data_IF_650825839345
#
_entry.id   IF_650825839345
#
_cell.length_a   1.000
_cell.length_b   1.000
_cell.length_c   1.000
_cell.angle_alpha   90.00
_cell.angle_beta   90.00
_cell.angle_gamma   90.00
#
_symmetry.space_group_name_H-M   'P 1'
#
loop_
_entity.id
_entity.type
_entity.pdbx_description
1 polymer ?
#
# COMPACT_ATOMS: atom_id res chain seq x y z
N UNK A 1 -43.52 57.97 -0.65
CA UNK A 1 -44.31 56.53 -1.56
C UNK A 1 -43.27 55.87 -2.42
N UNK A 2 -42.38 56.30 -3.16
CA UNK A 2 -41.77 55.95 -4.14
C UNK A 2 -40.82 55.12 -3.81
N UNK A 3 -40.27 55.71 -1.83
CA UNK A 3 -38.61 54.94 -1.45
C UNK A 3 -38.96 53.69 -0.77
N UNK A 4 -40.40 53.45 -0.46
CA UNK A 4 -40.86 52.60 -0.07
C UNK A 4 -40.80 50.72 -0.49
N UNK A 5 -41.35 51.10 -2.05
CA UNK A 5 -41.19 49.97 -3.13
C UNK A 5 -40.11 49.52 -3.46
N UNK A 6 -38.61 50.53 -3.50
CA UNK A 6 -37.31 50.54 -3.56
C UNK A 6 -36.85 49.46 -2.33
N UNK A 7 -37.15 50.00 -1.40
CA UNK A 7 -36.44 49.10 -0.21
C UNK A 7 -37.10 47.96 0.27
N UNK A 8 -38.30 47.60 -0.43
CA UNK A 8 -39.04 46.54 -0.24
C UNK A 8 -38.39 45.34 -1.51
N UNK A 9 -38.17 45.88 -2.68
CA UNK A 9 -37.52 45.53 -3.73
C UNK A 9 -36.06 44.96 -3.46
N UNK A 10 -35.00 45.61 -2.49
CA UNK A 10 -33.73 46.12 -2.19
C UNK A 10 -33.63 44.78 -1.10
N UNK A 11 -34.70 44.32 -0.56
CA UNK A 11 -34.62 43.49 0.77
C UNK A 11 -34.95 42.08 0.06
N UNK A 12 -36.22 42.05 -0.80
CA UNK A 12 -36.19 40.38 -1.17
C UNK A 12 -35.29 40.33 -2.13
N UNK A 13 -34.25 40.96 -2.66
CA UNK A 13 -33.05 40.25 -3.65
C UNK A 13 -32.05 39.84 -2.85
N UNK A 14 -32.34 40.81 -2.01
CA UNK A 14 -30.91 40.32 -0.58
C UNK A 14 -31.50 38.54 0.03
N UNK A 15 -32.49 38.91 0.46
CA UNK A 15 -33.23 37.50 0.55
C UNK A 15 -33.26 36.31 0.08
N UNK A 16 -33.09 36.62 -1.67
CA UNK A 16 -32.93 35.65 -2.25
C UNK A 16 -31.66 34.74 -2.16
N UNK A 17 -31.08 36.02 -2.22
CA UNK A 17 -29.55 36.22 -2.49
C UNK A 17 -28.61 35.49 -1.58
N UNK A 18 -28.91 35.65 0.06
CA UNK A 18 -28.47 34.73 0.98
C UNK A 18 -29.37 33.37 0.67
N UNK A 19 -30.66 33.22 0.52
CA UNK A 19 -31.62 31.85 0.09
C UNK A 19 -30.47 31.02 -0.81
N UNK A 20 -30.43 31.49 -2.05
CA UNK A 20 -29.33 31.00 -2.77
C UNK A 20 -27.78 30.36 -2.11
N UNK A 21 -26.94 31.90 -1.73
CA UNK A 21 -26.23 30.75 -1.07
C UNK A 21 -26.33 30.13 0.10
N UNK A 22 -27.51 30.28 1.18
CA UNK A 22 -27.34 29.47 2.34
C UNK A 22 -27.80 27.81 1.25
N UNK A 23 -28.69 27.63 0.09
CA UNK A 23 -28.59 26.56 0.12
C UNK A 23 -27.73 25.98 -0.74
N UNK A 24 -26.85 26.43 -1.77
CA UNK A 24 -25.85 26.39 -2.24
C UNK A 24 -24.55 25.45 -1.44
N UNK A 25 -24.98 26.47 -0.11
CA UNK A 25 -24.14 26.08 1.44
C UNK A 25 -24.54 25.08 2.09
N UNK A 26 -25.57 24.68 1.74
CA UNK A 26 -26.82 23.46 2.37
C UNK A 26 -25.99 22.50 1.28
N UNK A 27 -25.97 22.13 -0.23
CA UNK A 27 -26.21 21.32 -0.83
C UNK A 27 -24.54 20.86 -0.83
N UNK A 28 -23.62 21.60 -0.57
CA UNK A 28 -22.37 21.34 -0.20
C UNK A 28 -22.06 20.65 0.87
N UNK A 29 -22.93 20.94 1.70
CA UNK A 29 -23.02 19.66 3.10
C UNK A 29 -23.74 18.98 3.14
N UNK A 30 -23.52 17.19 2.07
CA UNK A 30 -23.74 15.97 2.00
C UNK A 30 -23.44 15.50 2.97
N UNK A 31 -23.36 15.42 3.97
CA UNK A 31 -23.17 15.79 5.60
C UNK A 31 -23.18 13.43 5.27
N UNK A 32 -22.06 12.96 5.14
CA UNK A 32 -21.56 11.61 4.81
C UNK A 32 -21.63 11.15 6.61
N UNK A 33 -22.73 11.68 7.46
CA UNK A 33 -22.73 11.59 8.68
C UNK A 33 -22.87 10.11 9.31
N UNK A 34 -22.57 8.96 8.58
CA UNK A 34 -22.56 7.40 8.92
C UNK A 34 -21.34 6.82 8.32
N UNK A 35 -20.75 7.99 7.70
CA UNK A 35 -18.84 6.89 7.03
C UNK A 35 -18.07 7.26 7.98
N UNK A 36 -17.49 8.06 8.71
CA UNK A 36 -16.76 8.45 9.65
C UNK A 36 -16.65 7.94 10.81
N UNK A 37 -15.68 6.62 11.24
CA UNK A 37 -15.79 6.02 12.60
C UNK A 37 -15.73 6.92 13.33
N UNK A 38 -15.88 7.09 14.68
CA UNK A 38 -16.05 7.30 16.12
C UNK A 38 -14.91 6.01 16.53
N UNK A 39 -14.38 6.40 17.47
CA UNK A 39 -13.06 5.94 18.15
C UNK A 39 -14.11 4.60 18.88
N UNK A 40 -15.09 4.68 19.24
CA UNK A 40 -16.31 4.34 20.07
C UNK A 40 -17.27 2.89 19.47
N UNK A 41 -16.90 3.37 18.02
CA UNK A 41 -17.73 2.42 17.26
C UNK A 41 -16.29 1.51 16.98
N UNK A 42 -15.08 1.78 16.36
CA UNK A 42 -13.85 0.57 16.83
C UNK A 42 -13.90 -0.04 18.17
N UNK A 43 -14.01 0.47 19.11
CA UNK A 43 -14.34 -0.55 20.53
C UNK A 43 -15.54 -1.60 20.62
N UNK A 44 -16.52 -1.45 19.42
CA UNK A 44 -17.21 -2.40 19.64
C UNK A 44 -17.27 -3.71 19.60
N UNK A 45 -17.58 -4.91 20.34
CA UNK A 45 -17.24 -6.40 20.12
C UNK A 45 -17.47 -6.78 19.01
N UNK A 46 -16.06 -7.07 18.67
CA UNK A 46 -16.33 -7.96 17.41
C UNK A 46 -16.32 -7.76 16.13
N UNK A 47 -15.76 -6.01 15.79
CA UNK A 47 -16.41 -4.80 15.12
C UNK A 47 -15.44 -5.47 13.82
N UNK A 48 -13.94 -5.99 13.68
CA UNK A 48 -13.04 -6.97 12.81
C UNK A 48 -13.49 -7.74 12.14
N UNK A 49 -14.15 -8.82 12.89
CA UNK A 49 -14.70 -9.81 12.32
C UNK A 49 -16.68 -9.58 11.04
N UNK A 50 -16.46 -8.51 11.34
CA UNK A 50 -17.56 -8.05 10.48
C UNK A 50 -17.35 -7.28 9.16
N UNK A 51 -15.80 -7.21 8.94
CA UNK A 51 -15.51 -6.35 8.07
C UNK A 51 -15.17 -7.64 7.07
N UNK A 52 -14.48 -7.74 5.71
CA UNK A 52 -13.87 -8.03 5.21
C UNK A 52 -12.49 -7.83 4.68
N UNK A 53 -12.62 -6.32 4.57
CA UNK A 53 -11.16 -5.79 4.41
C UNK A 53 -10.88 -4.13 4.90
N UNK A 54 -9.63 -3.86 4.49
CA UNK A 54 -9.20 -2.47 5.17
C UNK A 54 -8.35 -2.08 3.89
N UNK A 55 -8.36 -0.60 4.00
CA UNK A 55 -7.57 0.24 2.73
C UNK A 55 -7.12 1.08 3.20
N UNK A 56 -6.04 1.42 3.26
CA UNK A 56 -4.98 2.53 3.61
C UNK A 56 -5.21 3.59 2.43
N UNK A 57 -5.76 5.04 2.62
CA UNK A 57 -5.56 5.85 1.53
C UNK A 57 -4.43 7.02 2.62
N UNK A 58 -4.08 7.77 1.35
CA UNK A 58 -2.62 8.60 2.38
C UNK A 58 -2.78 10.20 1.04
N UNK A 59 -2.51 10.93 1.15
CA UNK A 59 -1.31 12.11 0.44
C UNK A 59 -0.39 12.17 0.31
N UNK A 60 0.56 12.47 -0.82
CA UNK A 60 2.02 12.40 -0.56
C UNK A 60 2.55 12.99 0.45
N UNK A 61 3.64 12.78 0.59
CA UNK A 61 4.68 13.11 1.55
C UNK A 61 5.06 14.78 1.52
N UNK A 62 5.03 15.40 0.06
CA UNK A 62 4.66 17.14 0.03
C UNK A 62 3.74 17.55 0.31
N UNK A 63 2.61 17.12 0.01
CA UNK A 63 1.12 17.74 0.69
C UNK A 63 1.33 17.41 2.61
N UNK A 64 1.45 16.27 3.04
CA UNK A 64 1.89 16.30 4.58
C UNK A 64 2.45 17.00 4.86
N UNK A 65 3.80 16.90 4.74
CA UNK A 65 5.20 18.37 5.15
C UNK A 65 4.49 19.43 5.31
N UNK A 66 3.30 19.89 4.48
CA UNK A 66 2.83 21.15 4.04
C UNK A 66 1.79 21.87 5.23
N UNK A 67 1.22 20.24 6.02
CA UNK A 67 0.49 20.11 7.13
C UNK A 67 -0.64 20.48 6.35
N UNK A 68 -0.93 20.04 5.53
CA UNK A 68 -2.37 20.14 4.41
C UNK A 68 -3.34 18.55 4.30
N UNK A 69 -2.08 17.38 4.10
CA UNK A 69 -2.35 16.14 4.17
C UNK A 69 -3.54 15.56 4.84
N UNK A 70 -3.95 14.34 4.78
CA UNK A 70 -4.30 13.62 5.64
C UNK A 70 -4.23 12.08 5.48
N UNK A 71 -4.33 10.93 5.96
CA UNK A 71 -4.78 9.33 5.58
C UNK A 71 -6.55 9.09 6.35
N UNK A 72 -6.81 7.64 5.72
CA UNK A 72 -7.64 7.29 6.43
C UNK A 72 -7.23 5.78 6.15
N UNK A 73 -7.87 5.11 7.70
CA UNK A 73 -8.43 3.49 7.15
C UNK A 73 -9.45 3.64 6.65
N UNK A 74 -9.92 2.93 6.15
CA UNK A 74 -11.22 2.58 5.08
C UNK A 74 -11.94 1.52 5.40
N UNK A 75 -12.51 0.75 6.12
CA UNK A 75 -12.75 -0.72 6.58
C UNK A 75 -14.33 -0.70 5.66
N UNK A 76 -14.25 -2.23 4.93
CA UNK A 76 -15.50 -2.27 3.89
C UNK A 76 -15.88 -3.75 4.54
N UNK A 77 -17.12 -3.90 4.87
CA UNK A 77 -17.44 -5.14 5.03
C UNK A 77 -18.45 -6.22 3.97
N UNK A 78 -19.51 -7.29 4.15
CA UNK A 78 -19.25 -8.34 3.34
C UNK A 78 -20.36 -7.59 2.71
N UNK A 79 -20.91 -6.84 2.84
CA UNK A 79 -22.02 -6.05 1.41
C UNK A 79 -21.61 -4.73 0.98
N UNK A 80 -20.06 -4.65 1.07
CA UNK A 80 -19.31 -3.26 0.41
C UNK A 80 -19.69 -2.36 0.89
N UNK A 81 -19.96 -1.93 2.05
CA UNK A 81 -20.67 -0.81 2.88
C UNK A 81 -19.14 -0.13 3.46
N UNK A 82 -19.17 1.00 4.05
CA UNK A 82 -17.57 1.64 3.85
C UNK A 82 -18.03 2.17 5.80
N UNK A 83 -16.66 2.28 6.28
CA UNK A 83 -16.53 3.23 7.54
C UNK A 83 -15.05 3.17 7.55
N UNK A 84 -14.73 4.47 7.87
CA UNK A 84 -13.41 4.98 7.75
C UNK A 84 -12.83 6.00 8.81
N UNK A 85 -11.41 5.66 9.43
CA UNK A 85 -10.78 6.13 10.28
C UNK A 85 -9.89 7.14 9.82
N UNK A 86 -10.05 8.41 9.99
CA UNK A 86 -9.27 9.56 10.08
C UNK A 86 -7.83 9.61 10.95
N UNK A 87 -6.82 9.39 9.91
CA UNK A 87 -5.55 9.49 10.71
C UNK A 87 -4.42 10.72 10.21
N UNK A 88 -3.47 10.86 11.18
CA UNK A 88 -2.70 11.69 10.72
C UNK A 88 -2.38 12.00 9.44
N UNK A 89 -1.79 11.27 8.75
CA UNK A 89 -0.75 11.04 7.57
C UNK A 89 0.33 10.30 7.62
N UNK A 90 0.88 9.84 6.76
CA UNK A 90 1.50 8.80 6.17
C UNK A 90 1.79 8.39 4.97
N UNK A 91 2.30 8.70 3.88
CA UNK A 91 2.45 8.68 2.70
C UNK A 91 3.05 6.94 2.67
N UNK A 92 2.10 6.24 1.90
CA UNK A 92 2.54 4.66 1.40
C UNK A 92 2.14 3.99 3.23
N UNK A 93 1.43 4.61 3.59
CA UNK A 93 1.06 3.83 4.85
C UNK A 93 0.72 2.46 4.68
N UNK A 94 0.26 1.63 5.64
CA UNK A 94 -0.41 0.60 5.30
C UNK A 94 -1.27 -0.01 7.15
N UNK A 95 -1.90 -1.24 7.04
CA UNK A 95 -2.46 -2.22 7.98
C UNK A 95 -2.48 -3.38 8.05
N UNK A 96 -2.19 -4.42 8.56
CA UNK A 96 -1.93 -5.89 8.75
C UNK A 96 -2.52 -6.37 9.61
N UNK A 97 -3.04 -7.41 9.06
CA UNK A 97 -3.87 -8.57 10.16
C UNK A 97 -3.44 -9.71 10.27
N UNK A 98 -3.21 -10.05 11.42
CA UNK A 98 -2.72 -11.08 12.19
C UNK A 98 -3.70 -12.46 12.63
N UNK A 99 -4.82 -12.25 11.65
CA UNK A 99 -6.14 -12.88 12.32
C UNK A 99 -6.55 -12.76 13.63
N UNK A 100 -6.55 -11.86 14.39
CA UNK A 100 -6.67 -11.69 15.54
C UNK A 100 -7.00 -9.98 15.88
N UNK A 101 -5.89 -9.46 15.72
CA UNK A 101 -5.34 -7.72 15.75
C UNK A 101 -5.12 -7.39 14.48
N UNK A 102 -5.41 -6.00 14.05
CA UNK A 102 -5.12 -5.04 13.09
C UNK A 102 -3.99 -4.19 13.34
N UNK A 103 -2.87 -4.16 13.15
CA UNK A 103 -2.00 -2.94 13.04
C UNK A 103 -2.37 -2.06 12.13
N UNK A 104 -2.58 -0.66 12.39
CA UNK A 104 -2.86 0.54 11.38
C UNK A 104 -1.75 1.63 11.55
N UNK A 105 -1.18 1.97 10.61
CA UNK A 105 0.25 2.65 11.06
C UNK A 105 -0.71 4.38 11.38
N UNK A 106 0.02 5.00 11.84
CA UNK A 106 0.17 6.90 11.47
C UNK A 106 1.41 7.22 11.87
N UNK A 107 1.04 8.65 11.23
CA UNK A 107 2.39 9.26 11.46
C UNK A 107 3.26 9.83 13.02
N UNK A 108 2.54 9.29 14.03
CA UNK A 108 3.23 9.74 15.10
C UNK A 108 2.48 8.88 16.66
N UNK A 109 2.49 7.60 15.53
CA UNK A 109 1.81 6.80 16.52
C UNK A 109 1.34 5.23 15.54
N UNK A 110 1.09 4.50 16.62
CA UNK A 110 0.51 3.39 15.68
C UNK A 110 -0.81 2.53 16.90
N UNK A 111 -1.82 2.56 16.07
CA UNK A 111 -2.70 1.56 16.70
C UNK A 111 -3.19 0.10 16.30
N UNK A 112 -3.77 -0.56 17.12
CA UNK A 112 -3.56 -1.82 17.51
C UNK A 112 -5.33 -1.91 18.13
N UNK A 113 -5.76 -2.75 17.18
CA UNK A 113 -7.54 -2.55 16.84
C UNK A 113 -7.17 -4.40 16.84
N UNK A 114 -8.27 -4.83 17.82
CA UNK A 114 -8.47 -6.34 18.23
C UNK A 114 -9.54 -6.06 19.27
N UNK A 115 -9.78 -6.84 20.34
CA UNK A 115 -10.77 -6.94 21.49
C UNK A 115 -10.78 -5.46 22.29
N UNK A 116 -9.57 -4.98 22.49
CA UNK A 116 -9.43 -3.68 22.43
C UNK A 116 -8.75 -2.68 21.57
N UNK A 117 -8.79 -1.28 21.64
CA UNK A 117 -8.43 -0.67 20.96
C UNK A 117 -6.93 0.59 21.61
N UNK A 118 -5.89 -0.15 21.38
CA UNK A 118 -4.77 0.64 21.65
C UNK A 118 -3.92 1.05 20.87
N UNK A 119 -3.62 2.54 21.62
CA UNK A 119 -2.72 3.77 20.87
C UNK A 119 -1.19 3.20 21.71
N UNK A 120 -0.05 3.49 20.40
CA UNK A 120 1.16 3.64 21.31
C UNK A 120 1.79 4.68 20.14
N UNK A 121 1.94 6.01 21.19
CA UNK A 121 2.62 7.27 20.65
C UNK A 121 4.33 6.79 20.39
N UNK A 122 4.57 7.53 19.39
CA UNK A 122 5.80 7.25 18.80
C UNK A 122 6.83 8.76 19.20
N UNK A 123 8.18 8.12 19.78
CA UNK A 123 8.90 9.62 19.73
C UNK A 123 9.35 10.03 18.66
N UNK A 124 8.87 9.78 16.93
CA UNK A 124 9.85 10.27 16.36
C UNK A 124 8.47 10.20 15.05
N UNK A 125 8.16 11.55 14.26
CA UNK A 125 6.86 11.30 13.17
C UNK A 125 7.50 10.43 11.73
N UNK A 126 6.79 9.68 11.12
CA UNK A 126 7.32 8.72 10.07
C UNK A 126 6.37 9.64 9.05
N UNK A 127 7.05 9.61 7.96
CA UNK A 127 6.60 10.41 6.59
C UNK A 127 6.42 9.19 5.02
N UNK A 128 6.69 8.50 5.27
CA UNK A 128 6.88 7.84 4.02
C UNK A 128 7.01 5.82 4.76
N UNK A 129 6.28 5.47 4.19
CA UNK A 129 6.03 3.85 4.52
C UNK A 129 7.21 3.25 3.70
N UNK A 130 7.15 1.58 3.95
CA UNK A 130 7.91 0.32 2.85
C UNK A 130 7.02 -0.82 3.16
N UNK A 131 6.73 -1.17 4.41
CA UNK A 131 5.84 -2.17 3.97
C UNK A 131 5.34 -2.68 5.91
N UNK A 132 4.49 -2.70 6.03
CA UNK A 132 4.14 -3.61 7.38
C UNK A 132 3.56 -5.16 7.35
N UNK A 133 4.01 -5.43 8.31
CA UNK A 133 3.84 -6.98 8.48
C UNK A 133 3.85 -7.78 9.79
N UNK A 134 4.04 -9.04 10.01
CA UNK A 134 4.01 -10.04 11.41
C UNK A 134 5.16 -10.58 11.32
N UNK A 135 5.97 -10.98 11.88
CA UNK A 135 6.69 -12.25 11.73
C UNK A 135 6.15 -13.07 13.20
N UNK A 136 5.62 -14.64 12.75
CA UNK A 136 5.16 -15.47 13.29
C UNK A 136 5.23 -16.17 14.58
N UNK A 137 6.79 -16.63 14.25
CA UNK A 137 7.83 -16.66 14.52
C UNK A 137 8.10 -16.14 15.67
N UNK A 138 8.29 -15.16 15.91
CA UNK A 138 8.86 -14.26 17.85
C UNK A 138 7.30 -13.44 17.37
N UNK A 139 6.20 -13.21 16.99
CA UNK A 139 5.19 -12.93 17.41
C UNK A 139 4.77 -11.24 17.23
N UNK A 140 5.44 -10.92 16.81
CA UNK A 140 5.65 -8.94 16.42
C UNK A 140 5.27 -8.86 15.34
N UNK A 141 4.30 -7.71 15.34
CA UNK A 141 4.36 -6.62 14.05
C UNK A 141 5.49 -5.98 13.89
N UNK A 142 5.61 -5.50 12.65
CA UNK A 142 6.63 -4.49 12.56
C UNK A 142 6.19 -3.40 11.06
N UNK A 143 6.64 -2.29 11.47
CA UNK A 143 6.77 -1.48 9.95
C UNK A 143 8.04 -0.59 9.62
N UNK A 144 8.21 -0.71 8.78
CA UNK A 144 9.49 -0.04 8.12
C UNK A 144 9.30 1.53 7.31
N UNK A 145 10.00 2.35 7.31
CA UNK A 145 9.93 4.17 6.75
C UNK A 145 11.15 4.23 6.38
N UNK A 146 11.26 4.70 5.43
CA UNK A 146 12.15 5.90 3.99
C UNK A 146 12.01 6.86 5.08
N UNK A 147 12.70 7.31 6.00
CA UNK A 147 12.07 9.19 6.39
C UNK A 147 13.31 10.17 5.92
N UNK A 148 14.35 9.54 5.17
CA UNK A 148 15.06 11.01 4.33
C UNK A 148 16.56 10.61 4.93
N UNK A 149 17.33 11.81 4.47
CA UNK A 149 18.55 11.94 4.97
C UNK A 149 19.01 12.36 6.41
N UNK A 150 20.22 11.97 6.95
CA UNK A 150 20.80 12.33 8.17
C UNK A 150 21.76 13.23 7.52
N UNK A 151 22.56 13.69 8.91
CA UNK A 151 23.90 14.54 8.54
C UNK A 151 25.06 13.27 8.91
N UNK A 152 24.28 12.42 9.91
CA UNK A 152 25.58 11.28 10.34
C UNK A 152 25.49 9.81 9.30
N UNK A 153 24.72 9.30 8.37
CA UNK A 153 24.12 8.19 8.24
C UNK A 153 23.72 9.07 6.73
N UNK A 154 24.08 7.98 6.27
CA UNK A 154 23.72 7.83 4.02
C UNK A 154 22.29 8.23 3.91
N UNK A 155 21.37 7.33 4.72
CA UNK A 155 19.86 7.80 4.92
C UNK A 155 19.47 7.30 6.44
N UNK A 156 18.14 7.80 6.69
CA UNK A 156 17.63 7.78 7.95
C UNK A 156 16.36 6.87 7.56
N UNK A 157 16.61 5.20 7.64
CA UNK A 157 15.49 4.06 8.14
C UNK A 157 14.72 3.92 9.41
N UNK A 158 13.72 3.70 9.56
CA UNK A 158 13.42 3.56 10.78
C UNK A 158 12.67 2.24 10.66
N UNK A 159 12.58 1.59 11.36
CA UNK A 159 11.47 0.16 12.07
C UNK A 159 10.69 0.64 13.01
N UNK A 160 9.42 0.44 13.20
CA UNK A 160 8.73 0.50 14.63
C UNK A 160 8.29 -1.61 14.72
N UNK A 161 8.02 -1.82 15.71
CA UNK A 161 8.22 -3.42 16.23
C UNK A 161 7.73 -3.14 17.57
N UNK A 162 6.86 -4.33 17.70
CA UNK A 162 6.49 -4.91 18.85
C UNK A 162 5.17 -5.70 18.65
N UNK A 163 4.21 -5.87 20.10
CA UNK A 163 2.86 -6.45 20.03
C UNK A 163 2.22 -5.03 20.87
N UNK A 164 0.96 -6.08 21.25
CA UNK A 164 0.03 -5.47 22.17
C UNK A 164 0.26 -5.07 23.99
N UNK A 165 1.63 -5.27 23.95
CA UNK A 165 2.28 -4.80 25.21
C UNK A 165 3.05 -3.72 25.39
N UNK A 166 3.86 -3.76 23.82
CA UNK A 166 4.64 -2.61 23.75
C UNK A 166 5.10 -2.53 22.14
N UNK A 167 5.31 -1.54 21.28
CA UNK A 167 5.70 -0.94 20.45
C UNK A 167 7.31 -0.20 20.66
N UNK A 168 8.01 -0.85 20.01
CA UNK A 168 9.74 0.14 20.14
C UNK A 168 9.75 0.50 18.65
N UNK A 169 11.06 1.22 18.36
CA UNK A 169 11.57 2.06 17.43
C UNK A 169 13.16 1.86 17.98
N UNK A 170 13.68 1.59 16.34
CA UNK A 170 15.24 1.59 16.28
C UNK A 170 15.50 1.85 14.84
N UNK A 171 16.79 2.31 14.40
CA UNK A 171 17.12 2.96 13.27
C UNK A 171 18.15 2.15 12.05
N UNK A 172 17.68 1.68 11.34
CA UNK A 172 18.62 0.85 10.20
C UNK A 172 19.21 1.74 9.46
N UNK A 173 20.55 1.78 9.00
CA UNK A 173 21.40 3.25 8.38
C UNK A 173 21.55 2.55 6.68
N UNK A 174 20.57 2.44 6.61
CA UNK A 174 20.86 2.09 4.72
C UNK A 174 19.22 2.36 4.36
N UNK A 175 19.10 3.35 3.14
CA UNK A 175 18.24 2.81 2.06
C UNK A 175 17.76 1.52 1.88
N UNK A 176 16.08 1.26 2.26
CA UNK A 176 15.97 0.08 1.60
C UNK A 176 14.94 0.30 0.30
N UNK A 177 15.68 -0.67 -1.00
CA UNK A 177 14.63 -0.36 -1.99
C UNK A 177 13.42 -1.28 -1.83
N UNK A 178 13.43 -2.42 -1.56
CA UNK A 178 12.38 -3.54 -0.77
C UNK A 178 12.86 -3.93 0.29
N UNK A 179 12.09 -5.08 0.60
CA UNK A 179 11.99 -5.97 1.78
C UNK A 179 10.28 -7.17 1.49
N UNK A 180 11.21 -7.81 2.29
CA UNK A 180 10.56 -9.22 2.43
C UNK A 180 10.63 -9.72 4.09
N UNK A 181 9.46 -10.87 4.39
CA UNK A 181 9.48 -11.36 5.85
C UNK A 181 10.12 -13.23 5.23
N UNK A 182 10.68 -13.66 6.40
CA UNK A 182 10.41 -15.22 6.60
C UNK A 182 9.63 -15.01 7.72
N UNK A 183 9.18 -15.66 8.62
CA UNK A 183 8.84 -16.05 10.05
C UNK A 183 9.48 -15.46 11.20
N UNK A 184 10.94 -15.24 10.98
CA UNK A 184 11.15 -14.68 12.47
C UNK A 184 12.31 -13.85 12.49
N UNK A 185 12.61 -13.16 10.73
CA UNK A 185 13.01 -12.00 10.81
C UNK A 185 12.70 -11.39 9.22
N UNK A 186 13.11 -10.21 9.24
CA UNK A 186 13.01 -9.38 7.41
C UNK A 186 14.09 -9.66 6.68
N UNK A 187 14.07 -9.61 5.70
CA UNK A 187 14.71 -9.70 4.40
C UNK A 187 14.79 -8.58 3.67
N UNK A 188 15.89 -7.79 3.47
CA UNK A 188 15.70 -6.46 2.91
C UNK A 188 16.96 -5.98 1.72
N UNK A 189 16.36 -5.71 1.24
CA UNK A 189 17.61 -5.14 -0.29
C UNK A 189 17.32 -3.74 0.25
N UNK A 190 19.16 -3.23 0.06
CA UNK A 190 19.56 -2.23 -0.03
C UNK A 190 20.07 -1.70 -0.81
N UNK A 191 19.75 -0.11 -0.98
CA UNK A 191 20.74 0.48 -1.94
C UNK A 191 21.70 1.39 -1.66
N UNK A 192 23.00 1.39 -1.99
CA UNK A 192 23.70 2.38 -1.78
C UNK A 192 23.48 3.44 -3.11
N UNK A 193 22.99 4.57 -2.04
CA UNK A 193 22.60 5.76 -3.35
C UNK A 193 24.19 6.39 -3.74
N UNK A 194 25.33 6.10 -3.45
CA UNK A 194 26.31 6.96 -4.71
C UNK A 194 26.69 5.73 -5.72
N UNK A 195 26.67 4.45 -5.15
CA UNK A 195 27.29 3.69 -6.48
C UNK A 195 26.31 2.66 -6.84
N UNK A 196 24.75 3.32 -6.43
CA UNK A 196 23.94 1.87 -6.82
C UNK A 196 23.64 0.90 -6.48
N UNK A 197 24.85 0.13 -6.02
CA UNK A 197 24.93 -1.13 -5.71
C UNK A 197 23.96 -1.30 -4.57
N UNK A 198 23.59 -2.69 -4.85
CA UNK A 198 22.69 -3.51 -4.10
C UNK A 198 23.23 -4.36 -2.93
N UNK A 199 22.73 -4.49 -1.94
CA UNK A 199 23.11 -5.84 -0.92
C UNK A 199 21.69 -5.99 -0.43
N UNK A 200 21.91 -7.83 -0.24
CA UNK A 200 21.56 -8.30 0.88
C UNK A 200 21.38 -8.72 2.05
N UNK A 201 20.10 -7.88 2.81
CA UNK A 201 20.61 -7.88 4.59
C UNK A 201 19.87 -9.07 5.33
N UNK A 202 19.88 -9.47 6.35
CA UNK A 202 18.63 -10.01 7.02
C UNK A 202 18.81 -8.60 8.23
N UNK A 203 17.65 -8.22 9.07
CA UNK A 203 16.76 -7.85 9.94
C UNK A 203 16.59 -8.68 10.99
N UNK A 204 16.76 -9.20 12.13
CA UNK A 204 16.31 -9.31 13.20
C UNK A 204 15.80 -8.48 14.61
N UNK A 205 14.37 -8.63 14.82
CA UNK A 205 13.30 -7.69 15.53
C UNK A 205 14.02 -7.91 17.07
N UNK A 206 15.00 -8.21 17.78
CA UNK A 206 15.56 -8.54 19.40
C UNK A 206 14.92 -6.89 19.90
N UNK A 207 15.48 -7.25 21.56
CA UNK A 207 15.59 -6.10 22.22
C UNK A 207 16.77 -5.05 21.55
N UNK A 208 17.49 -4.99 20.76
CA UNK A 208 18.35 -4.74 20.15
C UNK A 208 18.49 -4.79 18.72
N UNK A 209 17.49 -4.10 17.42
CA UNK A 209 17.64 -4.42 16.17
C UNK A 209 19.14 -5.52 15.76
N UNK A 210 19.20 -6.54 15.27
CA UNK A 210 20.44 -7.12 14.50
C UNK A 210 20.30 -6.95 13.05
N UNK A 211 21.03 -6.19 12.29
CA UNK A 211 21.45 -6.06 10.98
C UNK A 211 22.63 -6.72 10.53
N UNK A 212 22.46 -7.84 9.22
CA UNK A 212 23.67 -8.39 8.77
C UNK A 212 23.33 -8.85 7.55
N UNK A 213 24.40 -7.91 6.74
CA UNK A 213 24.39 -8.06 5.45
C UNK A 213 24.73 -9.50 5.34
N UNK A 214 24.00 -9.90 4.01
CA UNK A 214 24.40 -11.55 3.71
C UNK A 214 24.89 -11.82 2.50
N UNK A 215 24.84 -10.51 1.58
CA UNK A 215 25.80 -10.61 0.01
C UNK A 215 25.63 -9.45 -0.60
N UNK A 216 26.74 -9.08 -1.40
CA UNK A 216 26.77 -7.85 -2.08
C UNK A 216 25.80 -8.69 -3.77
N UNK A 217 25.10 -7.94 -3.94
CA UNK A 217 23.98 -8.72 -5.07
C UNK A 217 24.66 -8.84 -6.70
N UNK A 218 25.75 -7.61 -7.08
CA UNK A 218 25.98 -7.55 -8.00
C UNK A 218 25.63 -7.30 -8.99
N UNK A 219 24.60 -6.87 -9.48
CA UNK A 219 23.68 -6.64 -10.63
C UNK A 219 24.59 -5.70 -11.89
N UNK A 220 24.14 -6.19 -12.98
CA UNK A 220 24.40 -5.52 -14.28
C UNK A 220 23.91 -4.47 -13.68
N UNK A 221 24.21 -3.44 -14.48
CA UNK A 221 24.00 -2.03 -14.51
C UNK A 221 23.07 -1.69 -13.28
N UNK A 222 23.77 -2.10 -12.08
CA UNK A 222 22.78 -1.63 -10.78
C UNK A 222 22.05 -0.37 -10.34
N UNK A 223 23.02 0.60 -10.88
CA UNK A 223 22.69 2.26 -11.07
C UNK A 223 21.15 2.64 -11.51
N UNK A 224 21.17 1.69 -12.46
CA UNK A 224 20.02 2.17 -13.39
C UNK A 224 19.07 0.83 -13.37
N UNK A 225 18.63 0.34 -11.77
CA UNK A 225 17.70 -0.61 -11.76
C UNK A 225 17.14 -0.25 -9.96
N UNK A 226 15.93 -0.15 -10.81
CA UNK A 226 14.67 -0.25 -8.82
C UNK A 226 13.69 -1.42 -8.81
N UNK A 227 14.06 -1.89 -7.46
CA UNK A 227 12.80 -2.76 -7.25
C UNK A 227 11.20 -3.03 -7.19
N UNK A 228 10.76 -3.41 -7.52
CA UNK A 228 9.08 -3.01 -8.41
C UNK A 228 8.41 -3.91 -7.17
N UNK A 229 8.72 -5.29 -6.85
CA UNK A 229 8.51 -6.36 -6.17
C UNK A 229 8.70 -6.06 -4.61
N UNK A 230 7.93 -6.51 -3.23
CA UNK A 230 8.34 -7.04 -2.31
C UNK A 230 9.47 -8.18 -2.59
N UNK A 231 10.47 -8.75 -1.76
CA UNK A 231 11.14 -10.02 -1.26
C UNK A 231 10.41 -11.50 -0.92
N UNK A 232 9.89 -12.25 -2.13
CA UNK A 232 9.10 -13.12 -1.25
C UNK A 232 9.93 -14.57 -1.74
N UNK A 233 10.02 -15.21 -0.77
CA UNK A 233 10.62 -16.69 -0.12
C UNK A 233 9.66 -17.68 -0.34
N UNK A 234 11.01 -18.96 -1.18
CA UNK A 234 10.25 -20.57 -0.49
C UNK A 234 11.68 -20.83 -0.08
N UNK A 235 11.58 -22.50 0.02
CA UNK A 235 12.78 -23.40 0.83
C UNK A 235 14.27 -22.86 -0.03
N UNK A 236 14.31 -22.63 -0.64
CA UNK A 236 15.26 -22.28 -1.37
C UNK A 236 15.81 -21.03 -2.08
N UNK A 237 15.21 -20.55 -2.17
CA UNK A 237 15.44 -19.28 -2.77
C UNK A 237 14.70 -17.70 -2.59
N UNK A 238 15.01 -16.79 -2.92
CA UNK A 238 14.75 -15.52 -2.49
C UNK A 238 14.49 -14.81 -3.99
N UNK A 239 13.05 -14.52 -4.46
CA UNK A 239 12.39 -14.32 -5.33
C UNK A 239 12.02 -12.42 -5.44
N UNK A 240 12.28 -11.36 -6.12
CA UNK A 240 12.21 -10.43 -6.43
C UNK A 240 12.31 -9.50 -8.08
N UNK A 241 11.17 -8.58 -8.48
CA UNK A 241 11.44 -8.27 -9.79
C UNK A 241 12.55 -6.79 -9.42
N UNK A 242 12.95 -6.57 -10.69
CA UNK A 242 14.03 -5.01 -10.95
C UNK A 242 13.58 -4.55 -12.47
N UNK A 243 13.44 -3.51 -12.24
CA UNK A 243 12.84 -2.88 -13.61
C UNK A 243 14.30 -1.90 -14.01
N UNK A 244 14.63 -1.82 -15.26
CA UNK A 244 15.37 -0.71 -15.69
C UNK A 244 14.48 -0.50 -17.02
N UNK A 245 14.13 1.22 -16.68
CA UNK A 245 13.55 2.15 -18.20
C UNK A 245 14.45 2.76 -18.12
N UNK A 246 14.36 2.65 -19.84
CA UNK A 246 14.95 3.17 -21.03
C UNK A 246 14.58 4.35 -21.64
N UNK A 247 13.40 4.51 -22.17
CA UNK A 247 13.19 5.39 -22.64
C UNK A 247 11.02 4.96 -22.65
N UNK A 248 10.76 6.19 -22.30
CA UNK A 248 9.09 6.32 -22.66
C UNK A 248 8.71 5.13 -23.63
N UNK A 249 9.06 4.34 -24.65
CA UNK A 249 8.83 3.23 -25.37
C UNK A 249 9.40 2.04 -25.06
N UNK A 250 10.74 1.71 -23.76
CA UNK A 250 11.07 0.83 -23.50
C UNK A 250 11.78 0.69 -22.34
N UNK A 251 11.27 -0.72 -21.63
CA UNK A 251 11.57 -0.77 -19.93
C UNK A 251 11.69 -2.41 -20.23
N UNK A 252 12.41 -3.05 -19.27
CA UNK A 252 12.94 -4.03 -19.31
C UNK A 252 12.77 -4.89 -17.44
N UNK A 253 12.05 -5.78 -17.51
CA UNK A 253 11.61 -6.05 -16.04
C UNK A 253 12.32 -7.76 -15.50
N UNK A 254 13.06 -7.60 -14.87
CA UNK A 254 14.37 -8.72 -14.63
C UNK A 254 13.61 -9.89 -13.06
N UNK A 255 13.52 -10.63 -13.30
CA UNK A 255 13.19 -11.54 -11.81
C UNK A 255 14.85 -12.35 -11.17
N UNK A 256 15.16 -11.08 -10.36
CA UNK A 256 16.11 -11.78 -9.46
C UNK A 256 15.51 -13.03 -8.35
N UNK A 257 16.41 -13.94 -8.72
CA UNK A 257 16.97 -14.97 -7.69
C UNK A 257 17.67 -15.00 -6.98
N UNK A 258 17.63 -15.30 -5.75
CA UNK A 258 19.03 -15.46 -5.13
C UNK A 258 18.93 -16.58 -4.09
N UNK A 259 19.89 -17.86 -4.60
CA UNK A 259 19.83 -19.03 -3.35
C UNK A 259 20.33 -18.71 -2.43
N UNK A 260 19.60 -19.22 -1.40
CA UNK A 260 19.51 -18.90 0.37
C UNK A 260 20.92 -19.54 0.65
N UNK A 261 20.78 -20.78 0.54
CA UNK A 261 22.39 -21.46 0.82
C UNK A 261 23.74 -21.31 0.52
N UNK A 262 23.43 -21.23 -0.83
CA UNK A 262 24.38 -20.77 -1.32
C UNK A 262 25.23 -19.34 -1.97
N UNK A 263 24.23 -18.71 -1.57
CA UNK A 263 24.33 -17.19 -1.55
C UNK A 263 24.28 -16.95 -3.49
N UNK A 264 23.99 -17.73 -4.33
CA UNK A 264 24.42 -17.48 -5.79
C UNK A 264 23.05 -16.97 -6.36
N UNK A 265 23.39 -15.38 -7.09
CA UNK A 265 22.46 -14.78 -7.19
C UNK A 265 22.21 -14.88 -9.07
N UNK A 266 21.51 -14.87 -9.86
CA UNK A 266 20.89 -14.94 -11.22
C UNK A 266 19.63 -14.11 -11.02
N UNK A 267 19.83 -13.11 -12.16
CA UNK A 267 18.71 -12.80 -12.65
C UNK A 267 18.18 -13.37 -14.07
N UNK A 268 16.50 -13.26 -14.77
CA UNK A 268 16.43 -13.94 -15.61
C UNK A 268 15.45 -12.43 -16.50
N UNK A 269 15.61 -12.38 -17.47
CA UNK A 269 14.77 -11.63 -18.91
C UNK A 269 12.97 -11.88 -18.25
N UNK A 270 12.65 -11.19 -17.97
CA UNK A 270 11.10 -11.31 -17.22
C UNK A 270 10.08 -11.24 -18.35
N UNK A 271 10.13 -9.44 -18.08
CA UNK A 271 8.89 -9.20 -18.72
C UNK A 271 9.27 -7.99 -19.94
N UNK A 272 8.68 -7.36 -21.22
CA UNK A 272 9.24 -6.32 -21.90
C UNK A 272 8.44 -5.55 -22.26
N UNK A 273 8.71 -4.67 -22.30
CA UNK A 273 7.48 -3.21 -22.55
C UNK A 273 8.16 -2.77 -23.50
N UNK A 274 7.08 -2.32 -24.89
CA UNK A 274 7.46 -1.99 -25.83
C UNK A 274 7.23 -0.87 -26.42
N UNK A 275 6.21 -0.25 -25.69
CA UNK A 275 4.98 0.88 -26.30
C UNK A 275 4.84 1.70 -24.80
N UNK A 276 4.31 2.84 -25.24
CA UNK A 276 4.10 4.02 -24.51
C UNK A 276 3.02 4.05 -23.27
N UNK A 277 2.33 3.06 -23.60
CA UNK A 277 1.01 2.86 -22.55
C UNK A 277 1.16 1.62 -21.89
N UNK A 278 2.67 0.50 -22.15
CA UNK A 278 2.91 -0.46 -21.64
C UNK A 278 3.96 0.16 -20.38
N UNK A 279 4.63 1.08 -21.01
CA UNK A 279 5.99 1.96 -20.25
C UNK A 279 5.19 2.69 -18.83
N UNK A 280 4.38 3.08 -19.06
CA UNK A 280 3.26 4.41 -18.06
C UNK A 280 2.49 3.67 -17.41
N UNK A 281 2.20 2.16 -17.51
CA UNK A 281 1.23 1.85 -17.13
C UNK A 281 1.62 0.28 -16.48
N UNK A 282 2.65 0.32 -16.63
CA UNK A 282 3.43 -1.31 -16.76
C UNK A 282 3.56 -1.88 -14.64
N UNK A 283 4.53 -0.39 -14.55
CA UNK A 283 4.56 -0.35 -13.40
C UNK A 283 3.63 -0.68 -12.23
N UNK A 284 3.90 -1.88 -11.23
CA UNK A 284 2.94 -2.70 -10.27
C UNK A 284 2.21 -1.72 -9.50
N UNK A 285 0.68 -2.16 -9.63
CA UNK A 285 -0.42 -1.63 -8.61
C UNK A 285 0.06 -1.69 -7.19
N UNK A 286 0.50 -2.52 -6.70
CA UNK A 286 1.08 -2.13 -5.33
C UNK A 286 2.39 -2.84 -5.24
N UNK A 287 3.31 -2.13 -5.24
CA UNK A 287 4.95 -2.18 -5.35
C UNK A 287 5.49 -2.81 -3.89
N UNK A 288 4.45 -3.11 -2.70
CA UNK A 288 4.95 -3.99 -1.74
C UNK A 288 3.91 -5.22 -1.67
N UNK A 289 2.72 -5.36 -2.49
CA UNK A 289 2.13 -6.50 -2.29
C UNK A 289 2.01 -7.08 -4.23
N UNK A 290 2.86 -6.70 -5.18
CA UNK A 290 2.54 -7.58 -6.14
C UNK A 290 3.05 -8.31 -6.20
N UNK A 291 3.98 -9.34 -5.82
CA UNK A 291 4.41 -10.50 -5.72
C UNK A 291 4.19 -11.41 -4.73
N UNK A 292 4.20 -12.72 -5.03
CA UNK A 292 3.43 -13.81 -4.24
C UNK A 292 4.56 -15.12 -4.49
N UNK A 293 4.74 -16.16 -4.22
CA UNK A 293 5.17 -17.41 -3.78
C UNK A 293 4.58 -18.29 -3.12
N UNK A 294 4.66 -19.60 -4.34
CA UNK A 294 3.69 -20.64 -3.18
C UNK A 294 3.58 -22.54 -4.31
N UNK A 295 4.10 -23.39 -3.62
CA UNK A 295 4.02 -24.48 -4.44
C UNK A 295 4.99 -24.52 -5.82
N UNK A 296 6.05 -23.93 -5.63
CA UNK A 296 7.11 -23.86 -6.67
C UNK A 296 6.70 -22.88 -8.03
N UNK A 297 5.20 -21.84 -7.77
CA UNK A 297 5.06 -21.07 -8.34
C UNK A 297 5.49 -19.45 -8.12
N UNK A 298 6.01 -18.75 -8.58
CA UNK A 298 6.23 -17.03 -8.32
C UNK A 298 5.49 -16.29 -9.52
N UNK A 299 4.46 -15.53 -9.00
CA UNK A 299 3.69 -15.01 -9.29
C UNK A 299 3.61 -13.16 -9.15
N UNK A 300 3.43 -12.78 -10.03
CA UNK A 300 3.44 -11.11 -10.34
C UNK A 300 2.43 -10.43 -10.87
N UNK A 301 1.88 -9.33 -10.23
CA UNK A 301 0.86 -8.68 -11.04
C UNK A 301 1.59 -7.27 -11.30
N UNK A 302 1.16 -6.90 -12.27
CA UNK A 302 1.81 -5.28 -13.00
C UNK A 302 0.11 -4.91 -12.97
N UNK A 303 0.84 -3.01 -13.68
CA UNK A 303 -0.15 -1.74 -13.61
C UNK A 303 -1.48 -2.31 -15.01
N UNK A 304 -1.05 -3.38 -15.54
CA UNK A 304 -1.88 -3.34 -16.60
C UNK A 304 -2.72 -4.50 -16.26
N UNK A 305 -2.81 -4.78 -15.01
CA UNK A 305 -3.50 -6.02 -14.72
C UNK A 305 -3.16 -7.42 -14.97
N UNK A 306 -2.35 -7.76 -15.62
CA UNK A 306 -1.58 -9.12 -16.28
C UNK A 306 -0.76 -9.65 -14.82
N UNK A 307 -1.54 -11.18 -15.08
CA UNK A 307 -0.94 -11.69 -13.78
C UNK A 307 0.38 -12.95 -14.48
N UNK A 308 1.46 -12.59 -14.25
CA UNK A 308 2.72 -13.72 -14.71
C UNK A 308 2.86 -15.06 -13.99
N UNK A 309 3.34 -16.38 -14.39
CA UNK A 309 3.27 -17.31 -13.23
C UNK A 309 4.95 -17.92 -13.91
N UNK A 310 5.64 -17.74 -13.19
CA UNK A 310 7.25 -18.05 -13.21
C UNK A 310 7.27 -19.55 -12.19
N UNK A 311 7.34 -20.71 -12.85
CA UNK A 311 7.52 -22.27 -12.89
C UNK A 311 8.95 -22.35 -12.11
N UNK A 312 9.04 -22.47 -10.87
CA UNK A 312 10.49 -22.26 -10.63
C UNK A 312 11.44 -23.32 -11.18
N UNK A 313 10.47 -24.88 -11.10
CA UNK A 313 11.25 -26.19 -11.79
C UNK A 313 11.75 -25.90 -13.10
N UNK A 314 10.87 -25.35 -14.17
CA UNK A 314 11.28 -25.47 -15.56
C UNK A 314 11.81 -24.66 -16.06
N UNK A 315 11.81 -22.93 -15.29
CA UNK A 315 12.15 -21.74 -15.39
C UNK A 315 10.59 -21.26 -16.48
N UNK A 316 9.51 -21.60 -16.72
CA UNK A 316 8.35 -20.98 -17.90
C UNK A 316 8.08 -20.29 -17.02
N UNK A 317 8.01 -18.75 -18.26
CA UNK A 317 7.20 -17.60 -17.81
C UNK A 317 5.88 -17.53 -18.77
N UNK A 318 4.67 -17.37 -17.80
CA UNK A 318 3.15 -17.22 -18.86
C UNK A 318 2.84 -16.32 -17.80
N UNK A 319 2.10 -15.58 -19.24
CA UNK A 319 0.40 -14.97 -18.34
C UNK A 319 -0.31 -15.61 -18.66
N UNK A 320 -0.55 -15.68 -17.40
CA UNK A 320 -1.81 -16.82 -16.81
C UNK A 320 -3.43 -16.04 -16.36
N UNK A 321 -3.31 -14.78 -16.33
CA UNK A 321 -4.85 -14.04 -16.19
C UNK A 321 -4.74 -12.49 -16.47
N UNK A 322 -5.68 -12.55 -16.86
CA UNK A 322 -5.92 -10.64 -17.15
C UNK A 322 -6.95 -10.55 -15.91
N UNK A 323 -6.92 -9.72 -15.03
CA UNK A 323 -7.45 -8.50 -13.89
C UNK A 323 -8.19 -7.99 -14.71
N UNK A 324 -9.53 -7.44 -13.48
CA UNK A 324 -10.77 -6.17 -14.90
C UNK A 324 -9.75 -4.81 -14.33
N UNK A 325 -9.60 -4.46 -15.09
CA UNK A 325 -8.84 -3.18 -15.46
C UNK A 325 -10.10 -1.82 -16.33
N UNK A 326 -9.95 -0.92 -16.45
CA UNK A 326 -10.91 0.19 -17.09
C UNK A 326 -9.97 1.06 -17.31
N UNK A 327 -9.32 1.42 -19.12
CA UNK A 327 -8.46 2.46 -19.35
C UNK A 327 -8.64 4.13 -18.44
N UNK A 328 -10.47 4.33 -18.13
CA UNK A 328 -10.53 5.21 -18.27
C UNK A 328 -10.60 5.25 -16.23
N UNK A 329 -10.41 4.27 -15.51
CA UNK A 329 -10.26 3.56 -14.02
C UNK A 329 -9.51 4.75 -13.43
N UNK A 330 -9.23 5.16 -12.30
CA UNK A 330 -8.18 5.77 -11.38
C UNK A 330 -7.54 4.73 -10.80
N UNK A 331 -6.56 4.80 -11.52
CA UNK A 331 -5.14 3.94 -11.12
C UNK A 331 -4.55 4.15 -9.93
N UNK A 332 -4.65 5.37 -9.60
CA UNK A 332 -4.16 5.71 -7.99
C UNK A 332 -5.04 5.35 -6.88
N UNK A 333 -6.27 4.43 -7.36
CA UNK A 333 -7.10 4.02 -6.43
C UNK A 333 -7.22 2.27 -6.39
N UNK A 334 -6.10 2.18 -7.20
CA UNK A 334 -6.33 0.61 -7.78
C UNK A 334 -5.29 0.32 -6.68
N UNK A 335 -5.38 -1.22 -6.14
CA UNK A 335 -4.87 -1.96 -5.25
C UNK A 335 -5.09 -3.44 -5.79
N UNK A 336 -3.82 -3.90 -5.15
CA UNK A 336 -4.08 -5.67 -4.99
C UNK A 336 -3.27 -6.17 -3.76
N UNK A 337 -3.54 -7.41 -3.11
CA UNK A 337 -3.02 -8.40 -2.44
C UNK A 337 -3.23 -9.63 -2.61
N UNK A 338 -2.14 -10.40 -2.15
CA UNK A 338 -2.16 -11.55 -2.19
C UNK A 338 -2.81 -12.28 -0.83
N UNK A 339 -3.50 -13.81 -0.37
CA UNK A 339 -3.94 -13.94 0.77
C UNK A 339 -4.79 -15.62 0.29
N UNK A 340 -4.26 -16.25 1.01
CA UNK A 340 -4.88 -17.92 0.90
C UNK A 340 -4.65 -18.28 -0.59
N UNK A 341 -3.88 -18.20 -1.26
CA UNK A 341 -4.04 -18.38 -2.65
C UNK A 341 -4.88 -17.61 -3.98
N UNK A 342 -5.09 -16.67 -3.27
CA UNK A 342 -6.06 -15.63 -4.28
C UNK A 342 -5.59 -14.40 -4.58
N UNK A 343 -5.76 -13.84 -5.39
CA UNK A 343 -5.65 -12.29 -5.82
C UNK A 343 -6.90 -11.54 -5.12
N UNK A 344 -6.90 -10.32 -4.26
CA UNK A 344 -7.75 -9.35 -3.96
C UNK A 344 -7.31 -7.98 -4.85
N UNK A 345 -8.39 -7.81 -6.01
CA UNK A 345 -7.90 -6.47 -6.66
C UNK A 345 -9.28 -5.88 -6.56
N UNK A 346 -8.82 -4.18 -5.86
CA UNK A 346 -9.26 -3.61 -6.06
C UNK A 346 -8.76 -2.37 -7.54
N UNK A 347 -10.28 -2.15 -8.57
CA UNK A 347 -10.61 -1.28 -9.50
C UNK A 347 -11.47 -0.21 -9.69
N UNK A 348 -11.56 0.70 -10.20
CA UNK A 348 -12.62 1.57 -10.82
C UNK A 348 -12.99 1.88 -11.98
N UNK A 349 -14.70 1.53 -12.54
CA UNK A 349 -15.17 1.53 -14.17
C UNK A 349 -14.76 3.02 -14.25
N UNK A 350 -15.08 2.86 -15.54
CA UNK A 350 -15.32 4.73 -16.25
C UNK A 350 -16.38 5.78 -15.27
N UNK A 351 -17.07 5.07 -14.34
CA UNK A 351 -17.98 5.92 -13.34
C UNK A 351 -17.76 6.31 -12.28
N UNK A 352 -16.26 5.70 -12.20
CA UNK A 352 -15.69 5.78 -10.71
C UNK A 352 -16.22 4.78 -9.43
N UNK A 353 -17.17 4.28 -10.20
CA UNK A 353 -17.59 2.99 -9.32
C UNK A 353 -16.54 2.20 -8.67
N UNK A 354 -15.91 1.54 -7.62
CA UNK A 354 -15.12 0.83 -7.32
C UNK A 354 -16.07 -0.95 -6.54
N UNK A 355 -14.66 -2.01 -7.13
CA UNK A 355 -14.88 -3.03 -7.10
C UNK A 355 -13.97 -3.68 -6.46
N UNK A 356 -14.47 -5.13 -5.51
CA UNK A 356 -13.43 -5.71 -5.05
C UNK A 356 -13.34 -7.11 -5.52
N UNK A 357 -12.65 -7.82 -6.57
CA UNK A 357 -12.72 -8.84 -6.89
C UNK A 357 -11.58 -9.76 -6.39
N UNK A 358 -12.11 -10.86 -6.42
CA UNK A 358 -11.46 -12.24 -5.71
C UNK A 358 -11.47 -13.35 -7.05
N UNK A 359 -9.90 -13.58 -7.31
CA UNK A 359 -9.08 -14.32 -7.80
C UNK A 359 -8.89 -15.14 -7.67
N UNK A 360 -8.94 -16.87 -7.78
CA UNK A 360 -8.08 -18.48 -7.20
C UNK A 360 -7.17 -18.50 -8.42
N UNK A 361 -5.56 -18.58 -7.83
CA UNK A 361 -4.28 -18.15 -8.68
C UNK A 361 -4.63 -19.90 -9.24
N UNK A 362 -5.11 -20.64 -8.49
CA UNK A 362 -4.24 -22.11 -9.06
C UNK A 362 -5.16 -23.00 -9.90
N UNK A 363 -7.07 -22.80 -9.93
CA UNK A 363 -8.26 -22.59 -10.90
C UNK A 363 -8.33 -21.66 -11.60
N UNK A 364 -7.44 -20.33 -11.57
CA UNK A 364 -7.23 -19.47 -12.69
C UNK A 364 -8.99 -18.87 -12.61
N UNK A 365 -10.00 -18.88 -11.85
CA UNK A 365 -11.50 -18.29 -11.75
C UNK A 365 -11.51 -17.12 -11.14
N UNK A 366 -12.08 -16.46 -11.88
CA UNK A 366 -12.43 -15.39 -10.95
C UNK A 366 -13.71 -16.02 -10.13
N UNK A 367 -13.75 -15.77 -8.60
CA UNK A 367 -14.23 -15.94 -7.73
C UNK A 367 -15.62 -15.48 -7.34
N UNK A 368 -15.33 -14.35 -7.19
CA UNK A 368 -16.63 -13.00 -6.75
C UNK A 368 -16.24 -11.57 -7.27
N UNK A 369 -17.19 -11.25 -7.37
CA UNK A 369 -16.86 -9.44 -7.55
C UNK A 369 -17.87 -8.76 -6.47
N UNK A 370 -17.34 -7.93 -5.81
CA UNK A 370 -18.15 -7.15 -4.59
C UNK A 370 -18.31 -5.67 -5.06
N UNK A 371 -19.42 -4.92 -5.12
CA UNK A 371 -19.35 -3.23 -5.06
C UNK A 371 -19.03 -2.76 -4.06
N UNK A 372 -18.12 -1.56 -4.25
CA UNK A 372 -17.71 -0.93 -3.18
C UNK A 372 -18.59 0.48 -2.85
N UNK A 373 -19.39 0.61 -2.04
CA UNK A 373 -20.57 1.58 -2.37
C UNK A 373 -20.19 2.94 -1.70
N UNK A 374 -20.29 4.00 -2.46
CA UNK A 374 -19.80 5.15 -1.56
C UNK A 374 -18.11 5.52 -1.52
N UNK A 375 -17.52 5.00 -1.81
CA UNK A 375 -15.78 5.16 -2.02
C UNK A 375 -15.10 6.49 -2.47
N UNK A 376 -15.89 6.63 -3.81
CA UNK A 376 -15.90 7.65 -4.65
C UNK A 376 -16.37 9.10 -3.88
N UNK A 377 -16.75 9.34 -2.57
CA UNK A 377 -17.82 10.18 -1.91
C UNK A 377 -16.87 10.59 -0.67
N UNK A 378 -15.64 9.55 -0.54
CA UNK A 378 -14.88 9.78 1.09
C UNK A 378 -13.58 10.03 0.45
N UNK A 379 -12.94 9.67 -1.11
CA UNK A 379 -11.80 9.67 -1.55
C UNK A 379 -11.93 11.11 -2.20
N UNK A 380 -10.57 12.24 -2.20
CA UNK A 380 -10.75 13.15 -3.40
C UNK A 380 -10.11 12.70 -4.59
N UNK A 381 -11.54 11.85 -5.21
CA UNK A 381 -11.15 11.51 -6.87
C UNK A 381 -10.23 12.23 -7.41
N UNK A 382 -10.29 13.66 -7.96
CA UNK A 382 -9.92 14.44 -8.51
C UNK A 382 -8.04 14.94 -7.91
N UNK A 383 -7.69 14.56 -6.54
CA UNK A 383 -6.69 14.85 -5.90
C UNK A 383 -5.86 14.03 -6.37
N UNK A 384 -4.70 14.26 -7.44
CA UNK A 384 -3.69 13.18 -8.03
C UNK A 384 -2.27 13.17 -6.61
N UNK A 385 -2.15 14.08 -5.48
CA UNK A 385 -1.67 13.62 -4.92
C UNK A 385 -1.85 13.37 -3.50
N UNK A 386 -3.09 11.81 -3.48
CA UNK A 386 -3.92 11.56 -2.73
C UNK A 386 -4.00 10.01 -3.37
N UNK A 387 -3.90 8.76 -2.94
CA UNK A 387 -3.60 7.28 -3.11
C UNK A 387 -4.27 6.51 -2.30
N UNK A 388 -4.53 5.41 -2.87
CA UNK A 388 -4.04 4.21 -1.74
C UNK A 388 -3.06 3.22 -2.19
N UNK A 389 -2.64 2.74 -0.66
CA UNK A 389 -1.08 2.31 -0.65
C UNK A 389 -1.36 0.98 0.57
N UNK A 390 -2.42 0.83 0.30
CA UNK A 390 -2.21 -0.92 1.29
C UNK A 390 -4.21 -1.33 1.02
N UNK A 391 -4.56 -2.91 0.82
CA UNK A 391 -5.31 -3.48 1.12
C UNK A 391 -5.05 -4.49 1.88
N UNK A 392 -5.71 -4.87 2.81
CA UNK A 392 -5.52 -6.06 3.91
C UNK A 392 -6.72 -6.79 3.84
N UNK A 393 -6.80 -7.88 3.53
CA UNK A 393 -8.31 -8.61 3.67
C UNK A 393 -8.25 -9.33 5.26
N UNK A 394 -9.39 -9.49 5.38
CA UNK A 394 -9.32 -9.20 7.04
C UNK A 394 -10.18 -10.74 7.88
N UNK A 395 -10.84 -11.41 6.42
CA UNK A 395 -10.71 -12.74 6.07
C UNK A 395 -9.87 -14.07 6.27
#
# INVERSE_FOLDING_TARGET
MKYKKQIMLVSFIIFIIIGTFAFEGLKKTSKTNGVELSFSELTQPNFLNQQLAVLYASSTTDVLQKGKGNSKAIFINQKGELHALKLSGLESGSTYFNKKVLFIEDSKKVIMLGNSVENYDMPTEELRGIRTGYLSKTRQFYSLYNTGFSKKDDYITTIRYGGEEKIQSAHIPFFISTVGQLSDRLIIVTQDLITGEFALRQVQLKSKVLNKKLIDLHLENAGELDAITPVVADNHNLYFVMTHYQSEKSEDLYLVIVNRSTKKVKTIPFIQYRSEDEVENGLPFNFNNSAYIKNGHFFYVNGLGEVYDYQVTSGDIKKIVQLSREDKGNSRLEQITFKNNKIYHIYSDEDQQFFLETFDLFSRVKEKTIEIKHLKSILPMDDQNYYLSSLEILQ
#
